data_IF_610610108944
#
_entry.id   IF_610610108944
#
_cell.length_a   1.000
_cell.length_b   1.000
_cell.length_c   1.000
_cell.angle_alpha   90.00
_cell.angle_beta   90.00
_cell.angle_gamma   90.00
#
_symmetry.space_group_name_H-M   'P 1'
#
loop_
_entity.id
_entity.type
_entity.pdbx_description
1 polymer ?
#
# COMPACT_ATOMS: atom_id res chain seq x y z
N UNK A 1 69.52 -47.98 45.38
CA UNK A 1 68.24 -47.11 45.62
C UNK A 1 67.95 -46.02 44.91
N UNK A 2 67.01 -46.50 43.76
CA UNK A 2 66.53 -44.90 42.87
C UNK A 2 64.82 -45.19 43.48
N UNK A 3 65.23 -43.54 43.69
CA UNK A 3 63.41 -42.96 43.63
C UNK A 3 63.02 -42.66 42.70
N UNK A 4 61.50 -42.81 42.37
CA UNK A 4 60.70 -42.93 41.41
C UNK A 4 60.05 -41.94 41.72
N UNK A 5 60.14 -40.93 41.00
CA UNK A 5 59.26 -39.38 41.04
C UNK A 5 57.47 -39.76 40.15
N UNK A 6 56.49 -40.11 40.63
CA UNK A 6 55.38 -39.90 40.27
C UNK A 6 54.72 -38.91 39.88
N UNK A 7 54.79 -37.76 39.20
CA UNK A 7 54.40 -37.02 38.77
C UNK A 7 52.76 -37.18 38.02
N UNK A 8 51.47 -36.53 39.01
CA UNK A 8 50.30 -36.96 38.79
C UNK A 8 50.02 -35.72 37.73
N UNK A 9 49.55 -35.63 36.48
CA UNK A 9 48.77 -34.76 35.78
C UNK A 9 47.53 -34.57 35.91
N UNK A 10 47.04 -33.86 36.62
CA UNK A 10 45.78 -33.23 36.27
C UNK A 10 45.12 -32.84 35.15
N UNK A 11 44.06 -33.49 34.25
CA UNK A 11 43.61 -33.35 33.35
C UNK A 11 42.17 -32.08 33.67
N UNK A 12 42.49 -30.96 33.32
CA UNK A 12 41.30 -30.17 33.13
C UNK A 12 40.74 -30.27 32.37
N UNK A 13 39.19 -30.78 32.21
CA UNK A 13 38.47 -30.70 31.10
C UNK A 13 37.65 -29.57 30.96
N UNK A 14 38.00 -28.38 30.25
CA UNK A 14 37.46 -27.09 29.55
C UNK A 14 36.14 -27.68 29.07
N UNK A 15 34.47 -27.52 29.49
CA UNK A 15 33.82 -27.74 29.20
C UNK A 15 33.51 -26.58 27.84
N UNK A 16 33.72 -26.74 26.67
CA UNK A 16 33.07 -25.48 26.16
C UNK A 16 32.02 -25.89 25.79
N UNK A 17 30.49 -24.71 26.38
CA UNK A 17 29.57 -24.85 26.43
C UNK A 17 29.31 -23.87 24.82
N UNK A 18 29.01 -25.18 24.01
CA UNK A 18 28.20 -24.45 22.41
C UNK A 18 27.24 -23.71 22.72
N UNK A 19 27.63 -22.22 22.82
CA UNK A 19 25.65 -21.28 22.41
C UNK A 19 25.90 -21.91 21.02
N UNK A 20 24.95 -22.56 20.90
CA UNK A 20 24.00 -22.75 19.60
C UNK A 20 23.35 -21.52 19.42
N UNK A 21 23.74 -20.45 18.31
CA UNK A 21 23.14 -19.56 18.11
C UNK A 21 21.77 -20.34 17.13
N UNK A 22 20.27 -20.14 17.94
CA UNK A 22 19.60 -20.81 17.13
C UNK A 22 19.48 -19.73 15.93
N UNK A 23 18.67 -20.24 14.79
CA UNK A 23 18.83 -19.58 13.58
C UNK A 23 17.32 -18.67 14.11
N UNK A 24 17.50 -17.36 13.14
CA UNK A 24 16.27 -16.11 13.70
C UNK A 24 15.05 -17.19 13.03
N UNK A 25 14.30 -17.05 13.33
CA UNK A 25 12.45 -17.03 13.10
C UNK A 25 12.09 -16.19 11.88
N UNK A 26 12.07 -17.10 10.71
CA UNK A 26 11.67 -15.85 9.30
C UNK A 26 10.17 -15.60 9.85
N UNK A 27 9.44 -14.95 9.31
CA UNK A 27 8.25 -14.11 9.40
C UNK A 27 8.14 -13.42 7.61
N UNK A 28 7.01 -13.95 7.05
CA UNK A 28 7.17 -13.62 5.40
C UNK A 28 6.04 -12.80 5.68
N UNK A 29 6.16 -11.74 5.22
CA UNK A 29 5.35 -10.24 5.05
C UNK A 29 5.68 -10.00 3.47
N UNK A 30 4.31 -9.96 3.24
CA UNK A 30 3.50 -9.62 1.96
C UNK A 30 3.61 -8.03 1.66
N UNK A 31 4.06 -7.64 0.91
CA UNK A 31 4.05 -5.95 0.58
C UNK A 31 4.04 -5.74 -0.83
N UNK A 32 3.94 -3.87 -0.94
CA UNK A 32 3.77 -4.29 -2.30
C UNK A 32 4.52 -3.60 -3.32
N UNK A 33 6.50 -3.40 -2.82
CA UNK A 33 7.84 -3.54 -2.73
C UNK A 33 7.91 -2.19 -3.32
N UNK A 34 9.06 -2.03 -3.77
CA UNK A 34 10.18 -0.13 -3.86
C UNK A 34 9.70 0.72 -2.73
N UNK A 35 9.55 2.03 -2.77
CA UNK A 35 9.60 2.37 -1.92
C UNK A 35 8.45 2.54 -0.63
N UNK A 36 7.36 2.00 -0.84
CA UNK A 36 6.63 1.37 0.05
C UNK A 36 6.94 -0.19 1.01
N UNK A 37 7.47 -1.22 0.46
CA UNK A 37 7.93 -1.70 1.17
C UNK A 37 9.07 -1.06 1.93
N UNK A 38 10.30 -0.39 1.74
CA UNK A 38 10.83 0.10 2.42
C UNK A 38 10.78 1.20 3.33
N UNK A 39 9.65 2.07 2.95
CA UNK A 39 9.37 2.97 4.29
C UNK A 39 8.47 1.67 5.55
N UNK A 40 7.90 0.81 5.22
CA UNK A 40 7.38 -0.18 6.11
C UNK A 40 8.69 -0.81 6.76
N UNK A 41 10.01 -1.01 6.41
CA UNK A 41 11.33 -1.71 6.84
C UNK A 41 11.74 -0.83 7.73
N UNK A 42 11.78 0.41 7.45
CA UNK A 42 12.15 1.66 8.57
C UNK A 42 11.51 1.97 9.46
N UNK A 43 10.30 2.03 8.86
CA UNK A 43 9.41 2.29 10.29
C UNK A 43 9.24 1.23 11.03
N UNK A 44 9.31 0.10 10.85
CA UNK A 44 8.30 -0.92 11.71
C UNK A 44 9.11 -2.44 11.74
N UNK A 45 9.74 -2.94 10.81
CA UNK A 45 10.12 -3.81 10.75
C UNK A 45 11.75 -4.24 11.50
N UNK A 46 12.80 -2.90 10.76
CA UNK A 46 13.78 -2.50 11.75
C UNK A 46 13.79 -2.04 13.15
N UNK A 47 13.19 -1.35 13.66
CA UNK A 47 12.95 -1.12 14.77
C UNK A 47 12.00 -2.58 15.65
N UNK A 48 11.22 -3.54 14.76
CA UNK A 48 10.89 -4.94 15.69
C UNK A 48 11.97 -5.39 16.12
N UNK A 49 13.06 -6.33 14.41
CA UNK A 49 13.62 -7.32 14.60
C UNK A 49 14.45 -6.53 15.64
N UNK A 50 15.24 -4.96 15.86
CA UNK A 50 16.15 -4.82 16.56
C UNK A 50 16.03 -4.93 18.16
N UNK A 51 14.33 -5.23 18.50
CA UNK A 51 14.19 -5.84 20.06
C UNK A 51 13.86 -7.09 20.03
N UNK A 52 13.20 -7.66 19.03
CA UNK A 52 13.22 -9.34 18.65
C UNK A 52 14.48 -10.05 17.75
N UNK A 53 15.98 -10.17 18.49
CA UNK A 53 16.94 -10.85 17.43
C UNK A 53 16.34 -12.19 17.02
N UNK A 54 15.85 -13.23 17.83
CA UNK A 54 15.65 -13.83 17.06
C UNK A 54 14.20 -14.25 16.41
N UNK A 55 13.98 -12.92 15.70
CA UNK A 55 12.90 -12.86 14.39
C UNK A 55 13.73 -12.48 13.03
N UNK A 56 13.22 -12.86 12.12
CA UNK A 56 13.72 -12.09 10.93
C UNK A 56 12.71 -11.95 9.86
N UNK A 57 12.18 -10.59 9.57
CA UNK A 57 11.09 -10.10 8.72
C UNK A 57 11.84 -10.14 7.59
N UNK A 58 11.00 -11.29 6.48
CA UNK A 58 11.25 -11.42 5.20
C UNK A 58 10.44 -10.90 4.20
N UNK A 59 10.44 -9.99 3.60
CA UNK A 59 9.64 -9.35 2.64
C UNK A 59 9.13 -10.05 1.21
N UNK A 60 8.17 -10.22 1.26
CA UNK A 60 7.33 -10.77 -0.12
C UNK A 60 7.02 -9.68 -1.17
N UNK A 61 7.54 -8.97 -2.25
CA UNK A 61 6.98 -8.09 -2.62
C UNK A 61 5.87 -8.55 -3.54
N UNK A 62 5.07 -9.32 -3.40
CA UNK A 62 3.70 -9.78 -4.43
C UNK A 62 2.79 -9.25 -4.28
N UNK A 63 2.11 -8.42 -3.35
CA UNK A 63 0.92 -7.68 -3.08
C UNK A 63 0.21 -7.61 -4.16
N UNK A 64 0.68 -6.97 -5.52
CA UNK A 64 -0.25 -7.51 -6.70
C UNK A 64 -0.90 -8.48 -6.87
N UNK A 65 -1.85 -9.33 -6.24
CA UNK A 65 -2.69 -10.35 -6.67
C UNK A 65 -2.33 -11.27 -5.42
N UNK A 66 -2.35 -10.73 -4.31
CA UNK A 66 -1.76 -11.75 -2.96
C UNK A 66 -3.68 -12.05 -2.48
N UNK A 67 -4.19 -11.94 -2.83
CA UNK A 67 -5.99 -12.68 -2.69
C UNK A 67 -5.97 -13.60 -3.37
N UNK A 68 -5.74 -13.69 -4.91
CA UNK A 68 -6.05 -15.13 -5.65
C UNK A 68 -4.66 -16.18 -5.16
N UNK A 69 -3.78 -15.54 -4.83
CA UNK A 69 -2.57 -16.76 -3.44
C UNK A 69 -3.15 -17.41 -2.79
N UNK A 70 -3.06 -16.39 -1.86
CA UNK A 70 -3.65 -16.53 -0.52
C UNK A 70 -4.69 -17.57 -1.14
N UNK A 71 -6.01 -17.77 -1.35
CA UNK A 71 -6.75 -18.45 -1.89
C UNK A 71 -6.38 -20.02 -2.36
N UNK A 72 -5.28 -19.99 -3.24
CA UNK A 72 -4.33 -21.12 -3.76
C UNK A 72 -3.56 -21.69 -2.66
N UNK A 73 -2.96 -21.30 -1.84
CA UNK A 73 -2.47 -21.44 -0.86
C UNK A 73 -2.96 -21.86 0.31
N UNK A 74 -4.31 -21.41 0.85
CA UNK A 74 -5.06 -22.06 1.77
C UNK A 74 -5.73 -23.62 0.86
N UNK A 75 -6.32 -23.50 0.12
CA UNK A 75 -6.65 -24.66 -0.61
C UNK A 75 -5.63 -25.94 -1.02
N UNK A 76 -4.36 -25.51 -0.96
CA UNK A 76 -3.40 -26.23 -1.35
C UNK A 76 -2.40 -26.90 -0.14
N UNK A 77 -3.44 -26.60 1.76
CA UNK A 77 -2.74 -26.65 2.48
C UNK A 77 -1.67 -26.23 3.11
N UNK A 78 -0.92 -25.26 2.05
CA UNK A 78 0.49 -25.07 2.09
C UNK A 78 0.63 -23.24 2.21
N UNK A 79 0.27 -22.79 3.31
CA UNK A 79 0.37 -21.52 3.68
C UNK A 79 2.05 -21.04 4.14
N UNK A 80 2.13 -20.39 3.59
CA UNK A 80 4.03 -19.37 4.19
C UNK A 80 4.02 -18.42 4.27
N UNK A 81 2.89 -17.23 3.81
CA UNK A 81 3.08 -15.75 4.44
C UNK A 81 2.02 -15.69 5.74
N UNK A 82 2.79 -14.82 6.37
CA UNK A 82 2.10 -14.96 7.80
C UNK A 82 1.17 -13.27 8.17
N UNK A 83 1.83 -12.40 7.33
CA UNK A 83 0.98 -11.10 7.33
C UNK A 83 0.99 -10.18 5.76
N UNK A 84 0.22 -9.70 5.56
CA UNK A 84 -0.59 -9.65 4.22
C UNK A 84 -1.26 -8.28 3.98
N UNK A 85 -0.15 -7.02 3.08
CA UNK A 85 -1.02 -5.82 2.86
C UNK A 85 -1.54 -6.38 1.64
N UNK A 86 -3.03 -5.58 2.12
CA UNK A 86 -4.48 -5.63 1.26
C UNK A 86 -4.87 -4.65 1.33
N UNK A 87 -5.43 -4.32 -0.04
CA UNK A 87 -6.48 -3.01 -0.16
C UNK A 87 -7.71 -3.12 0.56
N UNK A 88 -8.33 -2.36 0.99
CA UNK A 88 -9.57 -2.53 2.22
C UNK A 88 -10.93 -3.69 1.33
N UNK A 89 -10.70 -3.37 -0.25
CA UNK A 89 -11.90 -4.01 -0.75
C UNK A 89 -11.21 -5.56 -0.74
N UNK A 90 -10.13 -5.83 -1.23
CA UNK A 90 -9.66 -7.32 -1.18
C UNK A 90 -9.76 -7.97 0.26
N UNK A 91 -9.53 -7.25 1.34
CA UNK A 91 -9.50 -7.55 2.65
C UNK A 91 -11.17 -8.10 3.47
N UNK A 92 -12.09 -7.13 3.05
CA UNK A 92 -13.28 -7.56 2.87
C UNK A 92 -13.73 -8.91 2.20
N UNK A 93 -12.80 -9.17 1.18
CA UNK A 93 -13.26 -10.48 0.55
C UNK A 93 -12.77 -11.42 0.93
N UNK A 94 -11.28 -11.39 1.13
CA UNK A 94 -10.53 -12.22 2.23
C UNK A 94 -11.19 -12.71 3.77
N UNK A 95 -11.98 -11.53 4.38
CA UNK A 95 -12.46 -11.80 5.85
C UNK A 95 -13.76 -12.99 5.26
N UNK A 96 -14.84 -12.92 4.13
CA UNK A 96 -15.97 -13.25 3.97
C UNK A 96 -15.84 -14.99 3.38
N UNK A 97 -14.72 -15.01 2.78
CA UNK A 97 -14.08 -16.19 2.53
C UNK A 97 -13.20 -17.06 3.62
N UNK A 98 -13.34 -16.64 5.23
CA UNK A 98 -12.29 -16.87 5.91
C UNK A 98 -11.11 -17.20 5.54
N UNK A 99 -10.35 -16.87 4.64
CA UNK A 99 -9.13 -16.50 4.59
C UNK A 99 -8.47 -15.78 5.38
N UNK A 100 -8.47 -15.15 5.99
CA UNK A 100 -8.23 -13.69 6.93
C UNK A 100 -8.83 -14.21 8.23
N UNK A 101 -8.26 -13.72 9.35
CA UNK A 101 -8.24 -14.00 11.11
C UNK A 101 -9.06 -12.79 11.40
N UNK A 102 -10.35 -12.91 12.15
CA UNK A 102 -10.98 -11.69 13.04
C UNK A 102 -9.85 -11.42 13.73
N UNK A 103 -9.63 -9.67 14.24
CA UNK A 103 -9.21 -9.33 15.40
C UNK A 103 -10.09 -8.35 16.46
N UNK A 104 -9.72 -8.80 17.05
CA UNK A 104 -10.38 -7.97 18.14
C UNK A 104 -9.23 -6.25 18.52
N UNK A 105 -9.87 -5.70 17.92
CA UNK A 105 -8.81 -4.53 17.68
C UNK A 105 -8.47 -4.01 18.96
N UNK A 106 -9.53 -4.06 20.20
CA UNK A 106 -9.33 -3.44 21.47
C UNK A 106 -8.59 -3.80 22.35
N UNK A 107 -8.15 -5.19 22.12
CA UNK A 107 -7.60 -6.40 23.17
C UNK A 107 -6.23 -6.89 22.16
N UNK A 108 -6.03 -6.61 21.04
CA UNK A 108 -4.97 -7.31 20.14
C UNK A 108 -4.29 -5.74 19.66
N UNK A 109 -4.28 -4.84 19.26
CA UNK A 109 -3.77 -3.80 18.56
C UNK A 109 -3.19 -2.79 20.42
N UNK A 110 -2.59 -1.79 19.86
CA UNK A 110 -1.91 -0.82 20.95
C UNK A 110 -3.35 0.10 21.48
N UNK A 111 -3.55 0.56 22.02
CA UNK A 111 -4.45 2.00 22.42
C UNK A 111 -4.11 3.10 22.08
N UNK A 112 -4.76 3.98 22.11
CA UNK A 112 -3.92 5.67 21.81
C UNK A 112 -3.70 5.78 23.24
N UNK A 113 -2.48 7.06 23.27
CA UNK A 113 -1.88 7.25 24.49
C UNK A 113 -2.34 7.80 25.31
N UNK A 114 -3.52 8.27 24.87
CA UNK A 114 -4.72 8.81 26.37
C UNK A 114 -5.49 7.69 26.48
N UNK A 115 -5.42 6.66 26.23
CA UNK A 115 -6.33 5.39 26.97
C UNK A 115 -7.33 5.08 25.81
N UNK A 116 -7.29 5.98 24.61
CA UNK A 116 -8.27 5.76 23.59
C UNK A 116 -8.38 4.63 23.09
N UNK A 117 -9.67 3.55 23.23
CA UNK A 117 -9.33 2.09 22.18
C UNK A 117 -9.28 1.99 20.91
N UNK A 118 -8.61 1.48 20.31
CA UNK A 118 -7.99 1.15 18.87
C UNK A 118 -8.97 1.24 18.02
N UNK A 119 -10.01 0.38 18.15
CA UNK A 119 -11.45 0.39 17.65
C UNK A 119 -11.86 1.98 17.29
N UNK A 120 -12.14 2.51 18.43
CA UNK A 120 -11.76 4.48 17.90
C UNK A 120 -11.63 5.32 17.36
N UNK A 121 -10.11 4.48 17.86
CA UNK A 121 -9.45 5.66 16.75
C UNK A 121 -8.62 5.45 15.47
N UNK A 122 -8.89 3.86 14.97
CA UNK A 122 -9.10 3.82 13.43
C UNK A 122 -10.49 4.56 13.14
N UNK A 123 -11.30 4.23 13.69
CA UNK A 123 -13.10 4.69 13.45
C UNK A 123 -13.11 3.87 12.39
N UNK A 124 -13.36 4.52 11.53
CA UNK A 124 -14.26 4.34 9.82
C UNK A 124 -13.56 3.66 9.20
N UNK A 125 -11.87 4.05 9.83
CA UNK A 125 -11.00 3.19 8.63
C UNK A 125 -10.96 1.39 8.85
N UNK A 126 -11.57 0.83 9.52
CA UNK A 126 -11.56 -0.55 9.79
C UNK A 126 -12.97 -0.62 9.02
N UNK A 127 -13.06 -1.20 7.95
CA UNK A 127 -13.65 -2.03 6.91
C UNK A 127 -14.14 -2.95 7.37
N UNK A 128 -13.73 -4.00 8.02
CA UNK A 128 -13.98 -5.14 8.06
C UNK A 128 -13.42 -5.72 9.53
N UNK A 129 -13.43 -7.12 9.83
CA UNK A 129 -13.43 -7.33 11.83
C UNK A 129 -11.95 -8.11 11.31
N UNK A 130 -11.28 -8.35 10.01
CA UNK A 130 -10.23 -9.07 9.47
C UNK A 130 -9.05 -7.90 9.39
N UNK A 131 -9.88 -7.02 9.37
CA UNK A 131 -8.92 -5.92 8.56
C UNK A 131 -8.15 -4.68 9.46
N UNK A 132 -6.80 -4.40 9.35
CA UNK A 132 -6.29 -3.54 10.73
C UNK A 132 -5.28 -2.40 9.39
N UNK A 133 -6.42 -1.40 9.56
CA UNK A 133 -5.80 -0.10 9.20
C UNK A 133 -4.47 -0.08 9.27
N UNK A 134 -3.61 0.70 8.15
CA UNK A 134 -2.17 1.15 8.31
C UNK A 134 -2.05 2.30 7.26
N UNK A 135 -2.37 2.75 6.30
CA UNK A 135 -1.95 4.22 5.81
C UNK A 135 -3.41 4.59 5.09
N UNK A 136 -3.51 5.50 5.25
CA UNK A 136 -4.55 6.22 3.88
C UNK A 136 -3.67 6.84 2.95
N UNK A 137 -4.04 6.57 1.68
CA UNK A 137 -3.32 6.92 0.02
C UNK A 137 -4.52 7.25 -1.03
N UNK A 138 -3.45 7.74 -2.25
CA UNK A 138 -4.58 8.19 -2.93
C UNK A 138 -3.80 7.84 -4.46
N UNK A 139 -4.75 7.40 -4.91
CA UNK A 139 -4.36 7.28 -6.85
C UNK A 139 -4.43 8.72 -7.18
N UNK A 140 -3.84 9.10 -7.81
CA UNK A 140 -3.80 10.42 -8.71
C UNK A 140 -2.61 10.51 -9.91
N UNK A 141 -2.68 12.21 -10.60
CA UNK A 141 -1.95 11.97 -11.85
C UNK A 141 -0.76 12.31 -11.46
N UNK A 142 0.64 11.90 -11.51
CA UNK A 142 1.60 12.51 -12.33
C UNK A 142 1.73 13.24 -13.46
N UNK A 143 2.56 14.27 -13.56
CA UNK A 143 2.90 14.77 -15.12
C UNK A 143 4.57 15.38 -14.90
N UNK A 144 4.88 15.06 -16.46
CA UNK A 144 5.96 15.75 -16.52
C UNK A 144 6.48 17.55 -17.02
N UNK A 145 6.68 18.11 -16.18
CA UNK A 145 6.58 19.65 -16.13
C UNK A 145 7.64 20.54 -17.34
N UNK A 146 8.25 19.76 -17.44
CA UNK A 146 9.19 20.23 -19.30
C UNK A 146 7.54 19.27 -20.58
N UNK A 147 7.23 18.84 -20.28
CA UNK A 147 6.12 18.19 -21.91
C UNK A 147 4.85 18.99 -21.83
N UNK A 148 4.61 19.60 -20.95
CA UNK A 148 3.34 19.67 -21.00
C UNK A 148 3.09 21.81 -20.89
N UNK A 149 4.04 22.52 -21.41
CA UNK A 149 4.62 23.68 -21.89
C UNK A 149 4.13 24.28 -20.52
N UNK A 150 3.74 25.87 -21.15
CA UNK A 150 3.73 27.04 -20.15
C UNK A 150 2.14 26.87 -18.80
N UNK A 151 1.39 25.89 -19.37
CA UNK A 151 0.17 25.68 -18.78
C UNK A 151 -0.01 24.17 -18.42
N UNK A 152 0.30 24.26 -16.48
CA UNK A 152 0.43 22.68 -16.27
C UNK A 152 -1.05 22.21 -16.37
N UNK A 153 -1.51 20.83 -16.56
CA UNK A 153 -2.67 20.44 -16.22
C UNK A 153 -3.25 20.52 -15.17
N UNK A 154 -4.50 20.56 -14.85
CA UNK A 154 -5.18 20.99 -13.29
C UNK A 154 -6.65 20.57 -13.12
N UNK A 155 -7.19 20.00 -14.60
CA UNK A 155 -8.27 19.06 -14.18
C UNK A 155 -8.14 17.49 -14.77
N UNK A 156 -9.02 16.54 -13.85
CA UNK A 156 -9.19 15.35 -15.05
C UNK A 156 -9.71 15.28 -16.34
N UNK A 157 -10.21 16.29 -16.87
CA UNK A 157 -10.49 16.60 -18.33
C UNK A 157 -9.10 16.49 -18.92
N UNK A 158 -7.76 17.00 -18.36
CA UNK A 158 -6.71 17.28 -19.01
C UNK A 158 -6.19 16.23 -18.90
N UNK A 159 -6.41 15.43 -18.66
CA UNK A 159 -5.73 13.74 -18.44
C UNK A 159 -6.56 12.91 -20.26
N UNK A 160 -7.66 13.49 -20.31
CA UNK A 160 -8.29 12.86 -21.63
C UNK A 160 -8.27 13.90 -22.65
N UNK A 161 -7.30 15.13 -22.93
CA UNK A 161 -6.91 16.07 -23.98
C UNK A 161 -5.68 16.06 -24.14
N UNK A 162 -5.99 15.12 -25.47
CA UNK A 162 -4.90 14.80 -26.21
C UNK A 162 -4.36 15.95 -27.40
N UNK A 163 -5.18 16.73 -27.80
CA UNK A 163 -5.34 17.97 -28.33
C UNK A 163 -4.27 19.20 -27.93
N UNK A 164 -4.34 19.69 -26.03
CA UNK A 164 -4.27 20.53 -25.25
C UNK A 164 -2.96 19.71 -24.55
N UNK A 165 -2.93 18.66 -24.22
CA UNK A 165 -1.51 17.57 -23.89
C UNK A 165 -1.37 16.73 -24.84
N UNK A 166 -0.47 16.45 -26.07
CA UNK A 166 -0.17 16.19 -26.56
C UNK A 166 1.26 14.79 -25.93
N UNK A 167 1.15 13.20 -26.88
CA UNK A 167 1.93 12.16 -26.22
C UNK A 167 1.20 11.06 -25.49
N UNK A 168 1.60 10.16 -24.77
CA UNK A 168 1.56 9.04 -23.79
C UNK A 168 0.92 9.42 -22.65
N UNK A 169 -0.34 8.56 -22.42
CA UNK A 169 -0.60 8.76 -21.09
C UNK A 169 -0.13 7.06 -20.41
N UNK A 170 0.18 7.04 -18.55
CA UNK A 170 0.14 5.80 -18.18
C UNK A 170 -1.06 5.35 -17.48
N UNK A 171 -2.02 4.22 -17.53
CA UNK A 171 -2.80 3.89 -16.26
C UNK A 171 -3.03 2.45 -16.35
N UNK A 172 -3.43 2.39 -15.06
CA UNK A 172 -3.61 1.06 -14.60
C UNK A 172 -4.23 0.31 -15.50
N UNK A 173 -3.71 -1.04 -15.47
CA UNK A 173 -4.56 -2.00 -16.40
C UNK A 173 -5.71 -2.71 -15.38
N UNK A 174 -6.61 -1.83 -15.38
CA UNK A 174 -7.87 -2.68 -14.01
C UNK A 174 -8.80 -1.91 -14.25
N UNK A 175 -10.37 -1.77 -13.92
CA UNK A 175 -11.18 -1.02 -13.93
C UNK A 175 -10.92 0.17 -12.94
N UNK A 176 -11.01 0.09 -12.06
CA UNK A 176 -10.86 0.74 -10.44
C UNK A 176 -9.95 1.95 -10.67
N UNK A 177 -10.48 2.84 -10.24
CA UNK A 177 -9.94 4.44 -10.65
C UNK A 177 -10.03 5.01 -12.41
N UNK A 178 -9.84 4.08 -13.16
CA UNK A 178 -9.85 4.76 -14.32
C UNK A 178 -11.68 4.62 -15.06
N UNK A 179 -12.60 3.79 -14.40
CA UNK A 179 -13.77 4.28 -14.44
C UNK A 179 -14.42 5.42 -14.11
N UNK A 180 -14.14 5.45 -12.57
CA UNK A 180 -14.45 6.71 -12.19
C UNK A 180 -14.08 7.76 -12.77
N UNK A 181 -12.74 8.40 -13.30
CA UNK A 181 -12.12 9.19 -13.93
C UNK A 181 -12.86 9.45 -15.63
N UNK A 182 -13.07 7.84 -15.94
CA UNK A 182 -13.41 8.64 -16.91
C UNK A 182 -15.11 9.02 -17.28
N UNK A 183 -15.81 8.76 -16.23
CA UNK A 183 -16.99 9.29 -15.67
C UNK A 183 -17.01 10.65 -15.43
N UNK A 184 -16.18 10.77 -14.70
CA UNK A 184 -15.75 12.40 -13.86
C UNK A 184 -15.18 13.49 -15.43
N UNK A 185 -14.62 12.71 -16.09
CA UNK A 185 -14.27 13.34 -17.28
C UNK A 185 -15.26 13.38 -18.77
N UNK A 186 -16.11 12.83 -17.90
CA UNK A 186 -17.44 12.39 -18.92
C UNK A 186 -18.77 13.51 -18.24
N UNK A 187 -18.76 14.40 -17.39
CA UNK A 187 -19.62 15.27 -16.95
C UNK A 187 -20.42 14.53 -15.54
N UNK A 188 -20.17 13.40 -15.27
CA UNK A 188 -20.91 12.50 -14.33
C UNK A 188 -20.36 13.15 -12.87
N UNK A 189 -21.66 13.58 -12.07
CA UNK A 189 -21.04 14.32 -11.00
C UNK A 189 -20.69 13.01 -9.82
N UNK A 190 -19.56 13.39 -8.95
CA UNK A 190 -19.27 12.42 -8.10
C UNK A 190 -20.01 11.68 -7.27
N UNK A 191 -21.10 11.97 -6.86
CA UNK A 191 -21.86 11.19 -5.81
C UNK A 191 -22.90 10.27 -6.71
N UNK A 192 -22.56 9.99 -8.26
CA UNK A 192 -23.03 9.40 -8.82
C UNK A 192 -22.65 8.29 -9.62
N UNK A 193 -21.03 8.74 -9.39
CA UNK A 193 -20.27 7.52 -10.09
C UNK A 193 -20.49 5.98 -9.98
N UNK A 194 -20.81 5.77 -8.06
CA UNK A 194 -21.31 4.29 -8.15
C UNK A 194 -22.64 3.79 -8.70
N UNK A 195 -23.69 4.45 -8.43
CA UNK A 195 -24.58 4.63 -9.17
C UNK A 195 -24.77 4.18 -10.45
N UNK A 196 -24.02 5.27 -11.13
CA UNK A 196 -24.00 5.22 -13.02
C UNK A 196 -23.14 4.01 -13.08
N UNK A 197 -22.08 3.23 -12.35
CA UNK A 197 -21.27 2.13 -13.18
C UNK A 197 -22.02 0.93 -12.14
N UNK A 198 -22.89 1.18 -11.74
CA UNK A 198 -23.73 -0.09 -11.33
C UNK A 198 -24.62 -0.59 -12.48
N UNK A 199 -24.82 -0.16 -13.82
CA UNK A 199 -25.54 -0.20 -14.96
C UNK A 199 -24.63 -0.65 -16.35
N UNK A 200 -24.84 -1.41 -17.05
CA UNK A 200 -24.13 -1.61 -17.97
C UNK A 200 -24.06 -0.27 -18.85
N UNK A 201 -24.97 0.92 -19.42
CA UNK A 201 -25.25 1.34 -19.80
C UNK A 201 -24.02 2.32 -19.49
N UNK A 202 -23.47 2.56 -18.16
CA UNK A 202 -22.60 3.40 -17.26
C UNK A 202 -21.35 3.28 -17.43
N UNK A 203 -21.03 1.57 -17.67
CA UNK A 203 -19.76 1.02 -17.64
C UNK A 203 -19.32 1.41 -19.21
N UNK A 204 -20.42 1.05 -20.09
CA UNK A 204 -20.24 1.60 -21.92
C UNK A 204 -19.72 2.76 -21.87
N UNK A 205 -20.39 3.60 -21.17
CA UNK A 205 -19.75 5.38 -21.07
C UNK A 205 -18.90 5.29 -20.53
N UNK A 206 -18.24 5.15 -19.59
CA UNK A 206 -16.86 4.77 -19.09
C UNK A 206 -15.71 4.47 -19.84
N UNK A 207 -16.24 3.19 -20.76
CA UNK A 207 -15.27 2.86 -21.95
C UNK A 207 -15.25 3.20 -23.05
N UNK A 208 -16.23 4.18 -23.43
CA UNK A 208 -16.19 4.56 -24.51
C UNK A 208 -15.52 6.33 -24.24
N UNK A 209 -15.69 6.69 -23.29
CA UNK A 209 -14.19 7.91 -22.54
C UNK A 209 -12.91 7.32 -22.67
N UNK A 210 -12.46 6.23 -22.45
CA UNK A 210 -11.27 5.78 -22.64
C UNK A 210 -10.97 5.28 -23.44
N UNK A 211 -11.90 4.95 -24.53
CA UNK A 211 -11.80 4.81 -25.67
C UNK A 211 -10.89 6.16 -26.65
N UNK A 212 -11.26 6.92 -26.51
CA UNK A 212 -10.68 8.23 -26.64
C UNK A 212 -9.39 8.43 -26.55
N UNK A 213 -8.57 7.88 -25.94
CA UNK A 213 -7.07 8.04 -25.22
C UNK A 213 -6.39 6.41 -25.46
N UNK A 214 -7.22 5.11 -25.47
CA UNK A 214 -6.86 4.04 -25.75
C UNK A 214 -5.36 3.88 -26.14
N UNK A 215 -5.51 4.24 -27.55
CA UNK A 215 -4.22 4.62 -28.36
C UNK A 215 -2.97 4.80 -28.21
N UNK A 216 -2.81 5.74 -26.56
CA UNK A 216 -1.76 6.76 -26.43
C UNK A 216 -1.83 6.19 -25.04
N UNK A 217 -2.11 5.24 -24.39
CA UNK A 217 -1.84 5.06 -23.19
C UNK A 217 -0.92 3.38 -23.13
N UNK A 218 -0.22 3.89 -21.87
CA UNK A 218 0.90 2.56 -21.74
C UNK A 218 -0.01 2.18 -20.19
N UNK A 219 -0.61 0.47 -20.53
CA UNK A 219 -0.74 0.09 -19.20
C UNK A 219 -0.20 -0.77 -18.37
N UNK A 220 -0.13 -0.12 -17.33
CA UNK A 220 1.10 -0.57 -15.87
C UNK A 220 0.06 -1.62 -14.60
N UNK A 221 0.88 -2.19 -14.64
CA UNK A 221 0.39 -3.52 -13.86
C UNK A 221 1.18 -3.67 -12.43
N UNK A 222 1.95 -3.13 -12.22
CA UNK A 222 2.55 -2.61 -11.05
C UNK A 222 3.12 -1.21 -10.58
N UNK A 223 2.65 -0.32 -9.59
CA UNK A 223 3.04 0.86 -9.54
C UNK A 223 4.00 1.66 -9.39
N UNK A 224 5.11 0.86 -9.38
CA UNK A 224 6.37 1.47 -9.90
C UNK A 224 6.82 2.08 -11.26
N UNK A 225 5.73 1.11 -12.39
CA UNK A 225 6.20 1.31 -13.44
C UNK A 225 5.65 2.76 -13.97
N UNK A 226 4.57 3.55 -13.73
CA UNK A 226 4.66 5.04 -14.06
C UNK A 226 5.26 6.21 -13.27
N UNK A 227 5.61 6.06 -12.26
CA UNK A 227 7.06 6.73 -11.81
C UNK A 227 8.08 6.66 -12.09
N UNK A 228 8.57 5.77 -13.45
CA UNK A 228 9.82 5.30 -14.24
C UNK A 228 9.79 5.81 -15.63
N UNK A 229 7.84 5.79 -15.85
CA UNK A 229 7.63 6.44 -17.33
C UNK A 229 7.52 7.63 -17.44
N UNK A 230 7.44 8.24 -16.28
CA UNK A 230 7.48 9.61 -16.03
C UNK A 230 8.76 10.20 -15.80
N UNK A 231 9.66 9.68 -15.55
CA UNK A 231 11.09 10.02 -15.15
C UNK A 231 11.71 9.53 -16.30
N UNK A 232 11.56 9.09 -17.35
CA UNK A 232 12.35 8.71 -18.58
C UNK A 232 11.89 9.30 -19.88
N UNK A 233 10.51 10.03 -19.38
CA UNK A 233 9.98 11.28 -20.49
C UNK A 233 8.78 10.32 -21.03
N UNK A 234 8.59 8.65 -21.25
CA UNK A 234 7.67 8.27 -22.07
C UNK A 234 6.56 8.66 -22.00
N UNK A 235 6.10 8.58 -21.06
CA UNK A 235 4.97 9.89 -20.99
C UNK A 235 4.87 11.15 -20.46
N UNK A 236 3.40 11.73 -21.11
CA UNK A 236 3.53 12.66 -20.25
C UNK A 236 2.46 13.02 -19.19
N UNK A 237 1.75 12.48 -18.64
CA UNK A 237 1.01 12.59 -17.71
C UNK A 237 0.77 10.68 -17.37
N UNK A 238 0.55 10.30 -16.22
CA UNK A 238 0.64 8.72 -15.50
C UNK A 238 -0.19 8.77 -13.95
N UNK A 239 -1.24 7.79 -14.13
CA UNK A 239 -1.60 7.39 -12.72
C UNK A 239 -1.02 6.66 -12.02
N UNK A 240 -0.88 7.24 -10.47
CA UNK A 240 0.34 5.73 -9.38
C UNK A 240 -0.69 6.37 -8.19
N UNK A 241 0.03 5.93 -7.27
CA UNK A 241 0.12 6.56 -5.52
C UNK A 241 0.61 7.48 -5.84
N UNK A 242 -0.11 8.33 -5.09
CA UNK A 242 0.90 9.34 -4.29
C UNK A 242 2.09 9.05 -3.69
N UNK A 243 2.18 8.57 -2.87
CA UNK A 243 4.05 8.04 -2.31
C UNK A 243 5.02 7.84 -2.94
N UNK A 244 4.70 7.18 -4.31
CA UNK A 244 5.42 6.83 -5.33
C UNK A 244 5.37 8.15 -6.34
N UNK A 245 4.95 9.20 -6.24
CA UNK A 245 5.13 10.16 -7.46
C UNK A 245 5.90 11.37 -5.82
N UNK A 246 5.47 11.36 -5.17
CA UNK A 246 6.54 11.90 -3.97
C UNK A 246 7.59 11.54 -4.07
N UNK A 247 8.25 9.77 -4.10
CA UNK A 247 9.61 9.52 -3.91
C UNK A 247 10.07 10.26 -5.69
N UNK A 248 9.69 10.18 -6.63
CA UNK A 248 10.02 10.22 -8.03
C UNK A 248 10.68 12.08 -7.80
N UNK A 249 9.76 12.99 -7.26
CA UNK A 249 9.71 14.27 -7.32
C UNK A 249 10.53 14.97 -6.15
N UNK A 250 10.52 14.41 -5.04
CA UNK A 250 11.03 14.36 -4.08
C UNK A 250 12.97 13.78 -3.46
N UNK A 251 12.61 12.76 -3.83
CA UNK A 251 14.20 11.54 -3.81
C UNK A 251 14.59 11.87 -4.89
N UNK A 252 14.54 11.54 -5.81
CA UNK A 252 14.82 11.04 -7.47
C UNK A 252 14.95 12.79 -8.42
N UNK A 253 14.33 13.62 -7.91
CA UNK A 253 14.76 15.08 -8.15
C UNK A 253 13.97 15.35 -9.91
N UNK A 254 12.98 14.71 -10.20
CA UNK A 254 12.67 14.07 -11.62
C UNK A 254 11.87 15.29 -12.06
N UNK A 255 11.96 16.09 -12.88
CA UNK A 255 10.72 17.52 -13.97
C UNK A 255 9.55 16.81 -13.41
N UNK A 256 8.87 16.27 -12.42
CA UNK A 256 7.13 15.73 -12.59
C UNK A 256 7.11 16.85 -11.20
N UNK A 257 5.29 16.52 -11.27
CA UNK A 257 4.73 17.60 -10.36
C UNK A 257 3.40 16.64 -10.32
N UNK A 258 2.67 16.28 -9.33
CA UNK A 258 1.66 16.01 -8.82
C UNK A 258 0.15 16.81 -9.40
N UNK A 259 -0.84 15.97 -9.97
CA UNK A 259 -2.33 16.45 -10.13
C UNK A 259 -3.26 16.30 -9.17
N UNK A 260 -3.61 16.74 -8.16
CA UNK A 260 -4.81 16.29 -7.18
C UNK A 260 -6.08 16.13 -7.61
N UNK A 261 -6.52 17.04 -8.81
CA UNK A 261 -7.44 16.86 -9.16
C UNK A 261 -8.55 15.52 -9.46
N UNK A 262 -9.14 15.09 -8.87
CA UNK A 262 -10.32 14.22 -8.45
C UNK A 262 -9.41 12.89 -7.65
N UNK A 263 -8.70 13.21 -7.29
CA UNK A 263 -7.24 11.73 -6.18
C UNK A 263 -8.65 11.10 -5.63
N UNK A 264 -8.55 9.77 -5.92
CA UNK A 264 -9.17 8.55 -5.38
C UNK A 264 -8.32 8.26 -4.17
N UNK A 265 -9.04 8.80 -3.02
CA UNK A 265 -8.94 7.62 -1.50
C UNK A 265 -9.24 6.87 -1.32
N UNK A 266 -8.48 6.05 -0.93
CA UNK A 266 -8.46 4.33 -0.66
C UNK A 266 -7.24 3.92 0.64
N UNK A 267 -7.36 2.76 0.90
CA UNK A 267 -6.78 2.33 2.06
C UNK A 267 -5.93 0.90 2.47
N UNK A 268 -5.10 1.20 2.61
CA UNK A 268 -4.08 -0.48 2.72
C UNK A 268 -4.14 -0.60 4.24
N UNK A 269 -3.96 -1.66 4.39
CA UNK A 269 -3.48 -2.12 5.76
C UNK A 269 -3.46 -3.87 5.70
N UNK A 270 -3.39 -4.50 6.78
CA UNK A 270 -2.82 -5.75 6.89
C UNK A 270 -4.01 -6.94 7.44
N UNK A 271 -4.00 -8.10 6.63
CA UNK A 271 -4.78 -8.74 6.96
C UNK A 271 -3.45 -10.19 7.62
N UNK A 272 -4.28 -10.95 8.37
CA UNK A 272 -3.62 -12.12 9.23
C UNK A 272 -3.99 -13.23 7.98
N UNK A 273 -3.38 -14.42 8.14
CA UNK A 273 -4.05 -15.41 7.18
C UNK A 273 -4.62 -16.55 8.26
N UNK A 274 -5.42 -16.67 7.69
CA UNK A 274 -6.23 -17.78 8.71
C UNK A 274 -5.61 -18.93 9.32
N UNK A 275 -5.22 -20.11 10.25
CA UNK A 275 -4.46 -21.08 10.12
C UNK A 275 -2.61 -21.12 10.25
N UNK A 276 -2.02 -19.49 10.25
CA UNK A 276 -0.69 -19.54 10.13
C UNK A 276 0.14 -19.87 11.25
N UNK A 277 1.03 -20.11 11.01
CA UNK A 277 2.29 -20.73 12.00
C UNK A 277 2.67 -20.28 13.26
N UNK A 278 2.52 -18.71 12.82
CA UNK A 278 3.56 -17.90 13.52
C UNK A 278 2.48 -16.50 14.06
N UNK A 279 1.10 -16.57 14.41
CA UNK A 279 0.05 -16.11 14.31
C UNK A 279 0.43 -15.30 15.89
N UNK A 280 1.13 -15.99 16.99
CA UNK A 280 1.66 -15.17 18.02
C UNK A 280 2.47 -13.64 17.87
N UNK A 281 3.35 -14.51 17.06
CA UNK A 281 4.37 -13.19 16.61
C UNK A 281 3.85 -12.23 15.94
N UNK A 282 3.19 -12.28 14.74
CA UNK A 282 2.57 -11.63 13.89
C UNK A 282 1.77 -10.63 15.24
N UNK A 283 0.88 -10.94 16.28
CA UNK A 283 -0.14 -10.49 16.99
C UNK A 283 0.58 -9.44 17.98
N UNK A 284 2.09 -9.74 18.33
CA UNK A 284 3.12 -9.01 18.88
C UNK A 284 3.29 -7.81 18.10
N UNK A 285 4.01 -8.40 16.56
CA UNK A 285 4.13 -7.57 15.75
C UNK A 285 3.35 -6.48 15.74
N UNK A 286 1.92 -6.44 15.30
CA UNK A 286 0.77 -6.07 15.12
C UNK A 286 0.62 -5.18 16.47
N UNK A 287 0.33 -5.03 17.00
CA UNK A 287 0.42 -4.25 18.15
C UNK A 287 1.34 -3.20 18.59
N UNK A 288 2.92 -3.90 17.97
CA UNK A 288 4.50 -2.73 18.00
C UNK A 288 3.78 -1.87 16.52
N UNK A 289 3.32 -2.28 15.68
CA UNK A 289 3.29 -1.65 14.17
C UNK A 289 2.21 -0.58 14.27
N UNK A 290 1.13 -0.87 14.95
CA UNK A 290 0.13 -0.45 14.42
C UNK A 290 0.10 0.75 16.23
N UNK A 291 1.17 1.44 16.94
CA UNK A 291 1.23 2.02 18.07
C UNK A 291 1.37 3.50 17.15
N UNK A 292 0.76 4.59 18.17
CA UNK A 292 0.35 5.72 17.13
C UNK A 292 1.78 6.57 16.97
N UNK A 293 3.07 6.16 17.47
CA UNK A 293 4.24 6.65 16.80
C UNK A 293 4.36 6.07 15.77
N UNK A 294 3.82 4.60 15.69
CA UNK A 294 5.10 3.79 15.02
C UNK A 294 3.97 3.92 13.41
N UNK A 295 2.84 3.92 13.65
CA UNK A 295 2.13 4.38 12.22
C UNK A 295 2.37 5.92 11.84
N UNK A 296 2.79 6.71 12.26
CA UNK A 296 3.10 8.18 12.38
C UNK A 296 4.77 7.74 11.42
N UNK A 297 5.26 6.42 12.07
CA UNK A 297 7.04 6.86 11.47
C UNK A 297 6.73 6.67 10.15
N UNK A 298 5.90 6.29 9.85
CA UNK A 298 6.03 5.75 7.64
C UNK A 298 5.65 6.82 6.95
N UNK A 299 4.88 8.11 7.84
CA UNK A 299 5.14 8.88 7.25
C UNK A 299 6.16 9.95 6.30
N UNK A 300 6.95 9.54 7.67
CA UNK A 300 8.23 9.94 7.57
C UNK A 300 9.36 9.78 6.69
N UNK A 301 8.83 8.61 5.66
CA UNK A 301 9.56 7.79 4.96
C UNK A 301 9.11 7.80 2.97
N UNK A 302 7.31 8.06 3.07
CA UNK A 302 6.72 8.38 2.46
C UNK A 302 5.49 8.80 2.86
N UNK A 303 4.80 9.46 1.38
CA UNK A 303 3.81 10.95 1.79
C UNK A 303 2.23 9.83 1.97
N UNK A 304 2.75 9.02 2.22
CA UNK A 304 0.88 8.22 3.07
C UNK A 304 0.64 8.54 4.41
N UNK A 305 -0.87 8.71 4.75
CA UNK A 305 -1.53 9.60 6.02
C UNK A 305 -1.42 8.10 6.60
N UNK A 306 -1.27 8.32 8.47
CA UNK A 306 -1.30 7.05 9.19
C UNK A 306 -2.77 6.96 9.36
N UNK A 307 -3.68 5.61 9.09
CA UNK A 307 -5.07 5.22 9.70
C UNK A 307 -5.53 5.96 10.90
N UNK A 308 -4.51 5.94 11.93
CA UNK A 308 -4.84 6.65 13.28
C UNK A 308 -5.43 7.76 13.58
N UNK A 309 -6.27 8.20 14.11
CA UNK A 309 -6.69 9.65 13.96
C UNK A 309 -5.97 10.18 15.43
N UNK A 310 -4.73 9.46 16.14
CA UNK A 310 -4.21 9.90 17.15
C UNK A 310 -2.69 9.89 16.57
N UNK A 311 -2.51 9.32 15.57
CA UNK A 311 -0.91 9.34 14.93
C UNK A 311 -1.12 10.44 13.40
N UNK A 312 -2.40 10.84 13.00
CA UNK A 312 -2.24 11.95 11.88
C UNK A 312 -1.73 13.39 12.49
N UNK A 313 -1.70 14.52 13.88
CA UNK A 313 -1.26 15.30 14.09
C UNK A 313 0.34 14.73 14.41
N UNK A 314 0.95 14.11 14.36
CA UNK A 314 2.22 13.76 14.68
C UNK A 314 3.21 14.04 13.45
N UNK A 315 2.51 13.63 12.19
CA UNK A 315 2.91 13.50 10.97
C UNK A 315 3.78 15.16 10.61
N UNK A 316 5.52 14.79 10.57
CA UNK A 316 5.86 16.01 10.38
C UNK A 316 7.12 16.27 9.42
N UNK A 317 8.19 15.99 9.71
CA UNK A 317 9.79 15.96 8.44
C UNK A 317 9.96 15.14 8.14
N UNK A 318 9.86 14.28 6.95
CA UNK A 318 10.59 13.40 6.47
C UNK A 318 12.18 13.58 6.50
N UNK A 319 12.39 12.22 7.55
CA UNK A 319 13.47 12.14 7.98
C UNK A 319 14.69 11.70 7.37
N UNK A 320 15.09 12.15 5.90
CA UNK A 320 16.17 12.05 5.16
C UNK A 320 16.36 13.35 4.55
N UNK A 321 15.05 13.94 4.22
CA UNK A 321 14.96 15.10 3.32
C UNK A 321 14.92 16.37 3.89
N UNK A 322 14.45 16.57 5.16
CA UNK A 322 13.62 17.58 6.03
C UNK A 322 12.87 17.90 5.45
N UNK A 323 11.72 17.65 4.28
CA UNK A 323 10.73 18.21 3.77
C UNK A 323 9.66 18.29 4.83
N UNK A 324 8.64 18.73 4.90
CA UNK A 324 7.26 19.32 5.78
C UNK A 324 6.20 18.06 4.90
N UNK A 325 5.96 17.18 5.73
CA UNK A 325 4.83 15.66 5.08
C UNK A 325 4.10 16.21 5.34
N UNK A 326 3.01 17.39 5.78
CA UNK A 326 1.99 17.44 6.01
C UNK A 326 1.22 18.03 4.58
N UNK A 327 2.19 18.68 3.74
CA UNK A 327 1.71 19.24 2.80
C UNK A 327 1.47 18.03 1.69
N UNK A 328 2.35 17.09 1.70
CA UNK A 328 2.66 16.05 0.67
C UNK A 328 1.41 15.12 0.67
N UNK A 329 0.57 15.11 2.11
CA UNK A 329 -0.09 13.72 2.21
C UNK A 329 -1.25 13.97 1.27
N UNK A 330 -2.21 13.32 1.03
CA UNK A 330 -2.86 13.56 0.16
C UNK A 330 -4.64 13.78 1.08
N UNK A 331 -4.81 13.87 2.54
CA UNK A 331 -5.54 14.38 3.03
C UNK A 331 -5.30 16.21 3.09
N UNK A 332 -3.97 16.69 3.06
CA UNK A 332 -3.37 18.20 2.98
C UNK A 332 -5.62 18.61 2.16
N UNK A 333 -5.55 19.92 2.99
CA UNK A 333 -7.08 20.74 2.91
C UNK A 333 -6.48 21.53 1.18
N UNK A 334 -5.24 21.51 0.96
CA UNK A 334 -5.39 22.20 -0.50
C UNK A 334 -4.88 20.98 -1.47
N UNK A 335 -4.63 19.74 -1.34
CA UNK A 335 -4.56 18.37 -2.57
C UNK A 335 -6.29 17.98 -2.13
N UNK A 336 -6.85 17.82 -0.83
CA UNK A 336 -8.26 17.42 -1.21
C UNK A 336 -9.29 18.10 -1.57
N UNK A 337 -9.39 19.10 -2.11
CA UNK A 337 -10.64 19.99 -2.77
C UNK A 337 -11.39 19.30 -3.84
N UNK A 338 -11.00 18.48 -4.36
CA UNK A 338 -11.48 17.55 -5.63
C UNK A 338 -11.23 15.75 -5.31
N UNK A 339 -11.83 15.39 -4.19
CA UNK A 339 -11.74 14.07 -3.94
C UNK A 339 -12.58 13.25 -4.15
N UNK A 340 -12.56 11.85 -4.85
CA UNK A 340 -13.48 10.79 -4.43
C UNK A 340 -13.38 9.89 -3.64
N UNK A 341 -13.93 9.41 -3.25
CA UNK A 341 -14.13 7.99 -2.10
C UNK A 341 -14.01 6.92 -2.57
N UNK A 342 -13.10 6.36 -2.38
CA UNK A 342 -13.02 5.22 -2.97
C UNK A 342 -14.19 4.07 -2.29
N UNK A 343 -15.74 3.68 -3.23
CA UNK A 343 -16.37 2.66 -2.44
C UNK A 343 -16.28 0.94 -2.46
N UNK A 344 -15.32 1.20 -1.35
CA UNK A 344 -14.70 -0.54 -1.06
C UNK A 344 -16.10 -1.75 -1.04
N UNK A 345 -17.24 -1.51 -0.87
CA UNK A 345 -18.39 -2.54 -0.90
C UNK A 345 -18.67 -2.57 -2.53
N UNK A 346 -18.63 -1.56 -2.85
CA UNK A 346 -18.95 -1.42 -4.79
C UNK A 346 -17.83 -2.62 -5.18
N UNK A 347 -16.61 -2.11 -5.15
CA UNK A 347 -15.71 -2.64 -5.90
C UNK A 347 -15.45 -4.18 -5.38
N UNK A 348 -15.34 -4.55 -4.08
CA UNK A 348 -15.46 -5.99 -3.54
C UNK A 348 -16.32 -6.93 -3.88
N UNK A 349 -17.75 -6.13 -4.50
CA UNK A 349 -18.81 -7.23 -4.91
C UNK A 349 -19.01 -7.25 -6.55
N UNK A 350 -18.16 -5.84 -7.45
CA UNK A 350 -18.02 -5.93 -8.58
C UNK A 350 -17.02 -5.94 -9.21
N UNK A 351 -16.07 -6.21 -8.81
CA UNK A 351 -14.39 -6.15 -9.24
C UNK A 351 -14.43 -7.25 -10.73
N UNK A 352 -14.55 -8.67 -10.25
CA UNK A 352 -14.95 -9.76 -10.92
C UNK A 352 -14.75 -9.07 -12.56
N UNK A 353 -16.34 -8.94 -12.52
CA UNK A 353 -17.54 -8.59 -13.76
C UNK A 353 -16.93 -7.41 -14.42
N UNK A 354 -16.74 -6.08 -13.66
CA UNK A 354 -16.30 -4.82 -13.78
C UNK A 354 -14.52 -5.12 -14.60
N UNK A 355 -13.97 -6.02 -14.18
CA UNK A 355 -12.42 -6.92 -15.12
C UNK A 355 -12.69 -7.40 -16.42
N UNK A 356 -13.63 -8.21 -16.45
CA UNK A 356 -14.35 -8.58 -17.68
C UNK A 356 -14.94 -7.80 -18.88
N UNK A 357 -15.17 -6.70 -18.29
CA UNK A 357 -15.81 -5.92 -19.12
C UNK A 357 -14.77 -4.73 -19.56
N UNK A 358 -13.81 -4.43 -18.66
CA UNK A 358 -12.90 -3.73 -18.89
C UNK A 358 -11.68 -4.06 -20.10
N UNK A 359 -11.28 -5.54 -19.79
CA UNK A 359 -10.31 -6.13 -20.70
C UNK A 359 -10.85 -6.67 -22.30
N UNK A 360 -12.19 -6.91 -21.99
CA UNK A 360 -12.53 -6.96 -23.23
C UNK A 360 -12.78 -5.36 -23.85
N UNK A 361 -13.39 -4.24 -23.48
CA UNK A 361 -13.56 -2.72 -23.98
C UNK A 361 -11.95 -2.61 -24.38
N UNK A 362 -10.95 -2.82 -23.91
CA UNK A 362 -9.35 -2.44 -24.06
C UNK A 362 -9.30 -3.86 -25.25
N UNK A 363 -9.91 -4.65 -26.01
CA UNK A 363 -9.17 -5.51 -27.09
C UNK A 363 -9.75 -5.24 -28.22
N UNK A 364 -10.34 -4.44 -27.95
CA UNK A 364 -11.54 -3.67 -29.40
C UNK A 364 -10.94 -2.24 -29.54
#
# INVERSE_FOLDING_TARGET
MKKLYMQTLLATAVTAAAVGTAAAKDLVFVSWGGAYTASQQKAYHEPWMAKNPDIKIVNDDSGGGALAKLRAMQEAGNLTWDLIDMTASDAIIACDEGLAMEIDHDTMLAAAPDGTPASKDFGDMIVSPCYIPQIVYSTTFGYRKDMVGDTPPTSINDVFDLKKYPGKRSLEKRPINNFEWALLADGVAPDQIYEVLSTDEGVARALAKLDTIKDQVVWWEKGAQTPQLLADGEVVMGSTYNGRLFSVIEEEKQPVAMMWDWQVFDLDGWVVPTGGKNEADVLEYLKFATDTQRLEDQAKYISYGPARASSAPLVGTHAELGIDMGPQMPTDPNNAKHTLQYNFEFWADNLDDMSEKFHAGLAH
#
